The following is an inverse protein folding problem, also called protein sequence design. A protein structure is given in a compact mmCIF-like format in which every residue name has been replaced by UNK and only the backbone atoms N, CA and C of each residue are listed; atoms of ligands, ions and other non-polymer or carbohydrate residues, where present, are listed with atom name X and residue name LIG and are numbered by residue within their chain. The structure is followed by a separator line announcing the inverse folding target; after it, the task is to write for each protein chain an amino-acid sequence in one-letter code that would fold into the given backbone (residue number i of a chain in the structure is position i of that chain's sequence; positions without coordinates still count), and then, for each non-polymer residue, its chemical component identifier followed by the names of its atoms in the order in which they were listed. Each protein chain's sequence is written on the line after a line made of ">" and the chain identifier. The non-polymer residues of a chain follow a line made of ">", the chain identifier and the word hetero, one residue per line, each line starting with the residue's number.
data_IF_710662965441
#
_entry.id   IF_710662965441
#
_cell.length_a   1.000
_cell.length_b   1.000
_cell.length_c   1.000
_cell.angle_alpha   90.00
_cell.angle_beta   90.00
_cell.angle_gamma   90.00
#
_symmetry.space_group_name_H-M   'P 1'
#
loop_
_entity.id
_entity.type
_entity.pdbx_description
1 polymer ?
#
# COMPACT_ATOMS: atom_id res chain seq x y z
N UNK A 1 -0.56 -29.34 14.86
CA UNK A 1 -0.81 -29.63 13.68
C UNK A 1 -0.58 -28.64 12.64
N UNK A 2 -0.78 -27.35 12.70
CA UNK A 2 -0.24 -26.39 12.05
C UNK A 2 1.96 -26.43 11.90
N UNK A 3 2.57 -26.44 13.21
CA UNK A 3 3.90 -26.65 13.22
C UNK A 3 4.68 -27.83 12.26
N UNK A 4 3.76 -28.80 11.69
CA UNK A 4 4.11 -30.05 11.51
C UNK A 4 3.74 -29.42 10.12
N UNK A 5 2.45 -28.84 9.73
CA UNK A 5 2.44 -28.83 8.58
C UNK A 5 3.60 -27.91 7.61
N UNK A 6 4.06 -26.93 8.18
CA UNK A 6 5.12 -26.07 8.24
C UNK A 6 6.57 -26.75 7.76
N UNK A 7 6.44 -28.08 8.01
CA UNK A 7 7.91 -28.64 7.76
C UNK A 7 8.20 -29.59 6.41
N UNK A 8 6.27 -28.88 5.63
CA UNK A 8 6.89 -29.66 4.35
C UNK A 8 7.02 -28.89 3.38
N UNK A 9 8.23 -29.56 3.11
CA UNK A 9 8.79 -28.83 1.84
C UNK A 9 7.97 -28.16 0.87
N UNK A 10 7.54 -26.79 0.70
CA UNK A 10 6.16 -26.75 -0.63
C UNK A 10 6.75 -25.19 -0.94
N UNK A 11 6.78 -25.01 -2.23
CA UNK A 11 7.47 -23.60 -2.23
C UNK A 11 5.65 -22.12 -2.59
N UNK A 12 5.12 -22.56 -1.92
CA UNK A 12 4.08 -22.05 -1.62
C UNK A 12 3.18 -22.15 0.35
N UNK A 13 2.24 -21.25 0.44
CA UNK A 13 1.48 -21.24 1.25
C UNK A 13 -0.12 -21.98 0.99
N UNK A 14 -0.86 -22.22 1.70
CA UNK A 14 -2.72 -22.82 0.97
C UNK A 14 -3.25 -22.11 2.14
N UNK A 15 -4.58 -21.17 2.13
CA UNK A 15 -5.76 -20.78 3.12
C UNK A 15 -6.77 -21.36 2.30
N UNK A 16 -7.62 -21.78 3.52
CA UNK A 16 -9.20 -22.27 2.88
C UNK A 16 -9.77 -20.86 2.70
N UNK A 17 -10.77 -21.04 1.79
CA UNK A 17 -11.89 -19.89 1.68
C UNK A 17 -12.75 -20.56 2.23
N UNK A 18 -13.72 -20.28 3.83
CA UNK A 18 -14.99 -20.58 3.94
C UNK A 18 -16.18 -20.06 3.32
N UNK A 19 -16.21 -19.07 2.49
CA UNK A 19 -17.42 -18.61 1.49
C UNK A 19 -17.39 -19.07 0.47
N UNK A 20 -16.33 -19.54 -0.23
CA UNK A 20 -16.34 -20.28 -1.63
C UNK A 20 -16.01 -21.82 -1.92
N UNK A 21 -16.22 -22.44 -0.39
CA UNK A 21 -15.72 -23.53 -0.10
C UNK A 21 -13.94 -23.99 -0.61
N UNK A 22 -13.42 -23.18 -0.84
CA UNK A 22 -12.41 -23.18 -2.27
C UNK A 22 -10.86 -22.94 -1.12
N UNK A 23 -9.73 -23.93 -2.05
CA UNK A 23 -8.14 -24.00 -1.23
C UNK A 23 -7.82 -22.45 -2.07
N UNK A 24 -7.04 -21.22 -2.01
CA UNK A 24 -6.47 -20.15 -2.33
C UNK A 24 -4.73 -20.78 -2.17
N UNK A 25 -3.80 -20.75 -2.69
CA UNK A 25 -2.64 -20.61 -2.80
C UNK A 25 -1.81 -19.51 -3.25
N UNK A 26 -1.08 -19.65 -1.84
CA UNK A 26 -0.21 -18.09 -1.32
C UNK A 26 1.10 -18.44 -1.53
N UNK A 27 1.27 -18.24 -3.11
CA UNK A 27 2.66 -18.15 -4.08
C UNK A 27 3.31 -16.55 -4.37
N UNK A 28 2.67 -15.72 -3.86
CA UNK A 28 2.85 -14.42 -4.31
C UNK A 28 3.14 -13.20 -3.40
N UNK A 29 3.32 -12.00 -3.17
CA UNK A 29 3.30 -10.86 -2.84
C UNK A 29 1.75 -10.41 -2.87
N UNK A 30 1.53 -10.10 -4.26
CA UNK A 30 -0.05 -9.78 -4.22
C UNK A 30 -1.42 -10.84 -3.44
N UNK A 31 -1.23 -11.91 -3.51
CA UNK A 31 -1.93 -12.85 -2.97
C UNK A 31 -2.13 -12.78 -1.30
N UNK A 32 -0.48 -12.10 -0.95
CA UNK A 32 -0.32 -12.43 0.77
C UNK A 32 -1.04 -10.66 0.82
N UNK A 33 -0.28 -9.75 0.19
CA UNK A 33 -1.28 -8.37 0.18
C UNK A 33 -2.84 -8.43 0.30
N UNK A 34 -3.69 -9.45 -0.72
CA UNK A 34 -5.12 -9.48 -0.74
C UNK A 34 -5.68 -9.58 0.87
N UNK A 35 -4.97 -10.74 1.26
CA UNK A 35 -5.22 -11.61 2.49
C UNK A 35 -4.59 -10.68 3.62
N UNK A 36 -3.72 -10.10 3.22
CA UNK A 36 -3.49 -8.91 4.97
C UNK A 36 -4.66 -7.75 4.59
N UNK A 37 -4.92 -7.32 4.14
CA UNK A 37 -6.20 -6.48 3.50
C UNK A 37 -7.64 -6.82 4.23
N UNK A 38 -7.90 -8.14 3.68
CA UNK A 38 -8.80 -8.90 4.62
C UNK A 38 -8.89 -9.17 5.75
N UNK A 39 -7.62 -9.43 6.62
CA UNK A 39 -6.99 -9.41 7.71
C UNK A 39 -7.74 -8.41 8.66
N UNK A 40 -6.86 -7.11 7.58
CA UNK A 40 -7.08 -5.42 8.26
C UNK A 40 -9.03 -5.20 8.48
N UNK A 41 -9.51 -5.82 7.45
CA UNK A 41 -11.23 -5.15 7.38
C UNK A 41 -11.57 -5.71 9.09
N UNK A 42 -11.58 -7.24 9.13
CA UNK A 42 -11.80 -7.96 10.07
C UNK A 42 -11.74 -7.12 11.54
N UNK A 43 -9.98 -6.91 11.41
CA UNK A 43 -9.79 -5.65 12.65
C UNK A 43 -10.31 -4.59 13.01
N UNK A 44 -11.01 -3.81 12.05
CA UNK A 44 -11.89 -2.78 11.93
C UNK A 44 -12.81 -3.47 12.53
N UNK A 45 -13.73 -4.64 12.56
CA UNK A 45 -14.67 -4.86 12.84
C UNK A 45 -14.67 -5.38 14.51
N UNK A 46 -13.50 -5.41 14.98
CA UNK A 46 -13.41 -6.04 16.00
C UNK A 46 -13.01 -4.52 17.18
N UNK A 47 -12.37 -3.59 16.17
CA UNK A 47 -12.34 -2.34 16.89
C UNK A 47 -13.29 -1.57 17.39
N UNK A 48 -14.16 -1.65 16.28
CA UNK A 48 -15.71 -1.01 16.22
C UNK A 48 -16.58 -1.96 17.11
N UNK A 49 -16.27 -2.87 17.49
CA UNK A 49 -16.90 -4.11 18.49
C UNK A 49 -16.99 -3.24 20.23
N UNK A 50 -14.86 -3.40 20.24
CA UNK A 50 -14.79 -2.81 21.61
C UNK A 50 -14.96 -1.38 21.95
N UNK A 51 -14.99 -0.52 21.10
CA UNK A 51 -15.84 0.60 21.35
C UNK A 51 -17.38 0.98 21.47
N UNK A 52 -18.08 -0.37 21.21
CA UNK A 52 -19.58 -0.74 21.44
C UNK A 52 -19.60 -0.85 22.96
N UNK A 53 -18.68 -1.63 22.99
CA UNK A 53 -18.79 -2.59 24.41
C UNK A 53 -17.88 -1.87 25.64
N UNK A 54 -17.16 -0.84 25.16
CA UNK A 54 -16.57 0.27 26.58
C UNK A 54 -17.57 0.93 26.46
N UNK A 55 -18.34 1.28 25.81
CA UNK A 55 -19.81 2.75 26.28
C UNK A 55 -20.46 1.72 27.04
N UNK A 56 -20.50 0.17 27.42
CA UNK A 56 -21.58 -0.31 27.98
C UNK A 56 -20.37 -0.99 29.52
N UNK A 57 -19.47 -1.47 29.41
CA UNK A 57 -18.64 -2.03 30.48
C UNK A 57 -17.55 -0.79 30.71
N UNK A 58 -17.33 0.05 31.77
CA UNK A 58 -16.43 0.46 32.02
C UNK A 58 -15.15 0.07 32.64
N UNK A 59 -15.34 -1.61 32.83
CA UNK A 59 -14.18 -2.43 33.53
C UNK A 59 -13.14 -2.49 32.31
N UNK A 60 -13.34 -2.61 31.20
CA UNK A 60 -12.64 -2.81 30.29
C UNK A 60 -11.10 -2.23 29.93
N UNK A 61 -10.25 -2.68 29.92
CA UNK A 61 -8.82 -1.77 29.72
C UNK A 61 -9.03 -2.10 28.35
N UNK A 62 -9.44 -1.14 27.75
CA UNK A 62 -9.36 -0.78 26.17
C UNK A 62 -7.84 -0.89 25.47
N UNK A 63 -6.95 -0.52 26.33
CA UNK A 63 -5.56 0.07 25.96
C UNK A 63 -4.60 -1.33 26.10
N UNK A 64 -4.80 -1.78 26.59
CA UNK A 64 -4.26 -3.37 26.52
C UNK A 64 -4.58 -4.33 24.71
N UNK A 65 -6.13 -4.22 25.03
CA UNK A 65 -6.56 -5.00 23.79
C UNK A 65 -6.49 -4.01 22.42
N UNK A 66 -6.24 -2.80 21.94
CA UNK A 66 -5.94 -1.98 21.33
C UNK A 66 -3.90 -1.94 20.90
N UNK A 67 -3.54 -2.58 22.12
CA UNK A 67 -2.05 -3.22 22.07
C UNK A 67 -1.91 -3.68 21.16
N UNK A 68 -2.51 -4.75 21.66
CA UNK A 68 -2.36 -6.29 20.74
C UNK A 68 -2.66 -6.17 19.43
N UNK A 69 -3.99 -5.24 19.14
CA UNK A 69 -4.37 -5.19 17.74
C UNK A 69 -3.08 -4.79 17.10
N UNK A 70 -2.72 -3.85 17.66
CA UNK A 70 -1.47 -2.61 16.55
C UNK A 70 -0.40 -3.35 16.42
N UNK A 71 0.18 -4.81 17.58
CA UNK A 71 1.34 -5.39 16.91
C UNK A 71 1.76 -6.70 16.04
N UNK A 72 0.27 -6.86 15.70
CA UNK A 72 0.26 -7.64 14.98
C UNK A 72 0.23 -7.66 13.34
N UNK A 73 0.39 -6.76 12.25
CA UNK A 73 0.22 -6.07 11.37
C UNK A 73 1.18 -5.03 11.05
N UNK A 74 2.37 -4.28 11.60
CA UNK A 74 3.08 -3.39 10.92
C UNK A 74 3.42 -3.90 10.18
N UNK A 75 3.16 -3.37 9.13
CA UNK A 75 3.85 -3.57 7.21
C UNK A 75 3.97 -2.29 7.25
N UNK A 76 5.17 -1.51 6.77
CA UNK A 76 5.16 -0.37 6.45
C UNK A 76 5.16 -0.58 5.07
N UNK A 77 3.86 0.65 4.86
CA UNK A 77 3.50 0.84 3.44
C UNK A 77 5.16 2.11 3.21
N UNK A 78 5.75 1.62 2.90
CA UNK A 78 6.82 1.98 1.91
C UNK A 78 6.18 2.55 0.64
N UNK A 79 5.39 3.87 1.15
CA UNK A 79 4.95 4.86 0.34
C UNK A 79 6.39 4.76 -0.71
N UNK A 80 5.93 5.28 -1.83
CA UNK A 80 6.40 5.05 -2.87
C UNK A 80 7.21 6.95 -3.12
N UNK A 81 8.18 7.02 -2.56
CA UNK A 81 8.63 8.29 -2.51
C UNK A 81 8.42 9.05 -3.78
N UNK A 82 7.48 10.35 -4.27
CA UNK A 82 7.30 10.72 -5.70
C UNK A 82 9.14 11.62 -5.47
N UNK A 83 9.81 11.39 -6.31
CA UNK A 83 11.14 12.55 -6.26
C UNK A 83 10.48 13.60 -6.90
N UNK A 84 9.91 14.71 -6.41
CA UNK A 84 9.58 15.95 -7.10
C UNK A 84 11.06 16.65 -6.90
N UNK A 85 11.87 16.70 -7.81
CA UNK A 85 12.70 17.13 -8.06
C UNK A 85 12.04 18.81 -8.60
N UNK A 86 12.14 19.39 -7.34
CA UNK A 86 12.06 20.79 -7.82
C UNK A 86 13.59 22.05 -7.72
N UNK A 87 13.82 22.18 -9.00
CA UNK A 87 14.06 23.53 -9.14
C UNK A 87 15.07 24.29 -10.51
N UNK A 88 13.97 24.69 -11.01
CA UNK A 88 14.17 25.61 -12.11
C UNK A 88 14.65 26.62 -11.48
N UNK A 89 15.72 27.60 -11.93
CA UNK A 89 16.53 28.85 -12.07
C UNK A 89 16.02 29.63 -12.62
N UNK A 90 15.14 30.67 -12.56
CA UNK A 90 15.10 31.77 -13.66
C UNK A 90 15.94 33.04 -13.58
N UNK A 91 17.15 33.52 -14.44
CA UNK A 91 17.62 34.48 -14.19
C UNK A 91 17.94 35.28 -15.41
N UNK A 92 17.12 36.18 -15.40
CA UNK A 92 16.88 37.59 -16.51
C UNK A 92 18.35 38.26 -16.78
N UNK A 93 18.39 38.55 -18.72
CA UNK A 93 18.90 39.58 -18.67
C UNK A 93 19.13 40.17 -20.31
N UNK A 94 18.28 40.69 -21.06
CA UNK A 94 18.87 41.77 -22.08
C UNK A 94 18.99 41.43 -23.54
N UNK A 95 18.37 42.25 -24.05
CA UNK A 95 18.28 42.90 -25.52
C UNK A 95 17.53 42.26 -26.64
N UNK A 96 16.66 42.48 -27.38
CA UNK A 96 16.44 42.78 -29.05
C UNK A 96 17.69 43.58 -29.06
N UNK A 97 17.74 43.19 -30.80
CA UNK A 97 17.33 44.00 -31.87
C UNK A 97 16.66 43.00 -32.64
N UNK A 98 16.00 43.47 -33.79
CA UNK A 98 14.93 43.08 -35.03
C UNK A 98 16.08 43.44 -36.18
N UNK A 99 15.73 43.00 -37.71
CA UNK A 99 15.19 41.84 -38.13
C UNK A 99 15.91 42.08 -39.57
N UNK A 100 16.46 40.68 -40.11
CA UNK A 100 16.65 40.97 -41.23
C UNK A 100 16.06 39.64 -42.01
N UNK A 101 14.95 40.21 -43.26
CA UNK A 101 14.82 39.71 -44.11
C UNK A 101 15.98 38.92 -45.15
N UNK A 102 16.24 37.26 -45.76
CA UNK A 102 16.31 37.19 -46.97
C UNK A 102 15.90 35.69 -47.02
N UNK A 103 14.90 36.13 -48.48
CA UNK A 103 14.25 35.16 -49.15
C UNK A 103 15.11 33.80 -50.01
N UNK A 104 13.96 33.13 -50.27
CA UNK A 104 14.36 32.20 -51.29
C UNK A 104 15.22 31.17 -50.65
N UNK A 105 15.27 29.61 -51.38
CA UNK A 105 14.49 28.92 -52.63
C UNK A 105 13.98 27.30 -51.59
N UNK A 106 13.40 27.06 -52.75
CA UNK A 106 11.99 25.67 -52.69
C UNK A 106 13.12 24.78 -53.35
N UNK A 107 13.07 23.04 -52.88
CA UNK A 107 13.84 22.01 -52.98
C UNK A 107 14.16 21.80 -54.09
N UNK A 108 15.22 20.47 -53.98
CA UNK A 108 15.17 19.35 -55.14
C UNK A 108 15.84 17.97 -54.61
N UNK A 109 16.29 17.32 -54.51
CA UNK A 109 15.23 16.49 -55.72
C UNK A 109 15.02 14.80 -54.94
#
# INVERSE_FOLDING_TARGET
>A
MTAFADSIQRPFGVRYNPYTQSVEVLSNAQKITALVRELRGDICIVSSAIKKISAQDSTLDVETIANMLHTGLQVQERSPQSTSGGSTPNSERGASPRPDLKKCDQPEA
#
